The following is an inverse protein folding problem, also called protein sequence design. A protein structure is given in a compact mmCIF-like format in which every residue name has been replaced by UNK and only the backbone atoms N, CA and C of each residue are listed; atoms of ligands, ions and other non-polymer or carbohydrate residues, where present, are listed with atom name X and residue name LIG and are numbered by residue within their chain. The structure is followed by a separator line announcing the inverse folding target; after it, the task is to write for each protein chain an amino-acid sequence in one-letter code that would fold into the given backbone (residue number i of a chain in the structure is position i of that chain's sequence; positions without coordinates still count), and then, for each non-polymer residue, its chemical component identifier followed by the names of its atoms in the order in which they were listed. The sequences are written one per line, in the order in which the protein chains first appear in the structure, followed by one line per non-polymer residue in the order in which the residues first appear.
data_IF_994809349216
#
_entry.id   IF_994809349216
#
_cell.length_a   1.000
_cell.length_b   1.000
_cell.length_c   1.000
_cell.angle_alpha   90.00
_cell.angle_beta   90.00
_cell.angle_gamma   90.00
#
_symmetry.space_group_name_H-M   'P 1'
#
loop_
_entity.id
_entity.type
_entity.pdbx_description
1 polymer ?
#
# COMPACT_ATOMS: atom_id res chain seq x y z
N UNK A 1 -18.79 -9.66 -3.27
CA UNK A 1 -17.89 -8.85 -2.21
C UNK A 1 -18.03 -7.43 -2.58
N UNK A 2 -18.48 -6.32 -2.05
CA UNK A 2 -18.22 -5.17 -2.86
C UNK A 2 -17.33 -4.15 -2.00
N UNK A 3 -16.72 -3.44 -3.08
CA UNK A 3 -15.37 -2.47 -2.77
C UNK A 3 -16.43 -1.37 -2.91
N UNK A 4 -16.40 -1.28 -1.08
CA UNK A 4 -16.54 0.21 -0.33
C UNK A 4 -16.08 1.69 -1.41
N UNK A 5 -17.18 1.60 -1.94
CA UNK A 5 -16.46 3.69 -2.86
C UNK A 5 -16.50 4.19 -1.45
N UNK A 6 -14.99 4.72 -0.79
CA UNK A 6 -14.93 5.43 0.46
C UNK A 6 -14.94 6.88 -0.43
N UNK A 7 -15.73 7.62 -0.35
CA UNK A 7 -16.30 9.12 -0.77
C UNK A 7 -15.21 9.60 -1.30
N UNK A 8 -15.23 10.54 -2.25
CA UNK A 8 -15.01 10.74 -3.40
C UNK A 8 -13.35 11.75 -2.63
N UNK A 9 -11.97 11.88 -2.91
CA UNK A 9 -11.27 12.50 -2.24
C UNK A 9 -11.40 13.77 -2.67
N UNK A 10 -10.86 14.53 -1.65
CA UNK A 10 -10.45 16.15 -2.47
C UNK A 10 -9.61 16.25 -3.71
N UNK A 11 -9.92 16.86 -4.74
CA UNK A 11 -9.09 16.69 -6.04
C UNK A 11 -7.85 17.77 -5.96
N UNK A 12 -6.85 16.62 -5.95
CA UNK A 12 -5.34 17.35 -5.51
C UNK A 12 -5.09 16.32 -4.42
N UNK A 13 -3.05 16.47 -4.32
CA UNK A 13 -2.17 16.07 -3.26
C UNK A 13 -3.15 16.58 -1.93
N UNK A 14 -2.87 15.85 -0.80
CA UNK A 14 -3.54 15.93 0.59
C UNK A 14 -2.01 17.01 1.39
N UNK A 15 -2.31 17.59 2.13
CA UNK A 15 -2.01 18.46 2.85
C UNK A 15 -1.49 17.45 3.93
N UNK A 16 0.15 18.14 4.16
CA UNK A 16 0.95 17.57 5.45
C UNK A 16 0.68 17.29 6.46
N UNK A 17 -0.78 17.97 7.15
CA UNK A 17 -1.22 17.31 8.01
C UNK A 17 -2.26 16.17 7.85
N UNK A 18 -2.48 15.69 7.06
CA UNK A 18 -3.65 14.67 6.27
C UNK A 18 -2.45 13.60 6.37
N UNK A 19 -1.44 13.91 5.97
CA UNK A 19 -0.28 12.84 5.82
C UNK A 19 0.36 12.40 6.95
N UNK A 20 0.62 13.19 8.07
CA UNK A 20 0.96 13.02 8.95
C UNK A 20 -0.19 12.45 9.93
N UNK A 21 -1.05 12.32 9.96
CA UNK A 21 -2.26 12.00 10.95
C UNK A 21 -2.11 10.45 10.44
N UNK A 22 -2.32 10.24 9.12
CA UNK A 22 -2.92 8.81 8.45
C UNK A 22 -1.15 8.24 9.05
N UNK A 23 -0.44 8.48 8.86
CA UNK A 23 0.83 7.79 9.62
C UNK A 23 1.33 7.46 10.82
N UNK A 24 0.56 8.37 11.61
CA UNK A 24 0.30 8.57 13.18
C UNK A 24 -0.56 7.35 13.46
N UNK A 25 -1.61 7.62 12.68
CA UNK A 25 -2.51 6.32 12.98
C UNK A 25 -2.37 4.85 12.88
N UNK A 26 -1.99 5.08 11.72
CA UNK A 26 -0.95 3.57 11.31
C UNK A 26 -0.29 2.77 12.26
N UNK A 27 0.39 4.10 12.98
CA UNK A 27 1.79 3.34 14.07
C UNK A 27 0.84 3.18 14.78
N UNK A 28 0.03 3.54 15.56
CA UNK A 28 -1.31 3.44 16.79
C UNK A 28 -2.05 2.54 16.25
N UNK A 29 -2.30 2.03 15.32
CA UNK A 29 -2.99 1.01 15.03
C UNK A 29 -1.92 -0.50 15.01
N UNK A 30 -0.78 -0.67 14.84
CA UNK A 30 0.29 -1.55 14.98
C UNK A 30 1.03 -1.79 13.90
N UNK A 31 1.01 -1.02 12.67
CA UNK A 31 1.38 -1.18 11.75
C UNK A 31 2.82 -0.70 11.86
N UNK A 32 4.13 -1.46 11.39
CA UNK A 32 5.58 -1.12 11.18
C UNK A 32 5.48 0.01 9.51
N UNK A 33 5.47 1.37 10.09
CA UNK A 33 5.35 2.04 9.23
C UNK A 33 6.55 2.14 8.24
N UNK A 34 6.85 1.27 6.77
CA UNK A 34 8.58 1.53 6.54
C UNK A 34 7.92 2.76 5.34
N UNK A 35 6.90 3.60 4.71
CA UNK A 35 6.81 4.60 3.73
C UNK A 35 5.23 4.66 3.60
N UNK A 36 5.43 5.40 2.92
CA UNK A 36 4.04 5.91 1.86
C UNK A 36 3.56 6.44 0.78
N UNK A 37 2.60 6.29 0.03
CA UNK A 37 2.57 6.67 -1.20
C UNK A 37 1.16 7.88 -1.49
N UNK A 38 1.47 8.99 -1.88
CA UNK A 38 0.04 9.78 -2.45
C UNK A 38 -0.12 10.02 -3.37
N UNK A 39 -1.44 9.77 -3.73
CA UNK A 39 -2.30 9.59 -5.25
C UNK A 39 -2.47 11.13 -5.06
N UNK A 40 -2.51 11.38 -6.57
CA UNK A 40 -3.34 12.85 -7.09
C UNK A 40 -4.48 12.86 -6.68
N UNK A 41 -5.25 11.68 -6.58
CA UNK A 41 -7.07 11.65 -6.10
C UNK A 41 -7.28 11.87 -4.42
N UNK A 42 -6.42 12.33 -3.54
CA UNK A 42 -5.98 12.19 -2.04
C UNK A 42 -5.79 11.03 -1.58
N UNK A 43 -5.63 9.82 -2.27
CA UNK A 43 -5.67 8.67 -1.37
C UNK A 43 -3.98 8.48 -0.85
N UNK A 44 -4.12 8.34 0.60
CA UNK A 44 -2.71 7.63 1.33
C UNK A 44 -2.29 6.35 1.42
N UNK A 45 -1.59 5.61 1.12
CA UNK A 45 -1.57 4.42 1.13
C UNK A 45 -0.36 4.36 2.28
N UNK A 46 -0.36 3.56 3.07
CA UNK A 46 0.59 3.39 4.22
C UNK A 46 1.06 1.75 3.87
N UNK A 47 2.62 1.95 3.82
CA UNK A 47 3.43 0.73 3.45
C UNK A 47 3.79 0.33 5.22
N UNK A 48 3.53 -1.33 5.15
CA UNK A 48 4.05 -1.75 6.30
C UNK A 48 5.13 -2.50 6.05
N UNK A 49 6.53 -2.29 6.90
CA UNK A 49 7.68 -3.29 6.56
C UNK A 49 7.41 -4.54 6.41
N UNK A 50 6.52 -5.07 7.20
CA UNK A 50 6.67 -6.61 7.57
C UNK A 50 5.99 -7.51 6.21
N UNK A 51 5.31 -6.15 4.88
CA UNK A 51 4.60 -6.61 3.78
C UNK A 51 6.19 -7.09 3.12
N UNK A 52 6.55 -8.48 3.07
CA UNK A 52 7.57 -8.94 2.16
C UNK A 52 6.71 -8.92 0.39
N UNK A 53 7.56 -8.09 -0.18
CA UNK A 53 7.70 -7.26 -1.45
C UNK A 53 7.40 -8.85 -1.85
N UNK A 54 6.18 -9.18 -2.74
CA UNK A 54 6.17 -10.32 -3.97
C UNK A 54 6.94 -10.63 -4.61
N UNK A 55 7.97 -10.93 -5.07
CA UNK A 55 9.47 -10.74 -5.71
C UNK A 55 8.27 -11.03 -7.09
N UNK A 56 8.40 -10.18 -7.95
CA UNK A 56 7.73 -10.76 -9.18
C UNK A 56 8.76 -11.56 -9.90
N UNK A 57 7.77 -12.79 -9.65
CA UNK A 57 8.50 -14.18 -10.06
C UNK A 57 8.45 -14.04 -11.49
N UNK A 58 9.33 -14.32 -12.14
CA UNK A 58 9.11 -14.82 -13.85
C UNK A 58 8.46 -15.66 -14.16
N UNK A 59 8.26 -16.15 -15.25
CA UNK A 59 7.61 -17.45 -15.45
C UNK A 59 7.95 -18.79 -15.65
N UNK A 60 9.63 -18.47 -15.35
CA UNK A 60 11.05 -19.64 -15.60
C UNK A 60 10.51 -19.61 -13.59
N UNK A 61 10.65 -18.95 -12.93
CA UNK A 61 10.66 -19.03 -11.91
C UNK A 61 9.52 -20.17 -11.09
N UNK A 62 8.64 -19.44 -11.65
CA UNK A 62 7.24 -19.96 -11.71
C UNK A 62 7.38 -21.99 -12.26
N UNK A 63 7.21 -21.60 -13.08
CA UNK A 63 7.86 -22.91 -14.13
C UNK A 63 9.19 -24.16 -12.94
N UNK A 64 10.11 -23.34 -12.73
CA UNK A 64 11.12 -24.37 -11.77
C UNK A 64 10.58 -24.65 -10.55
N UNK A 65 9.79 -23.81 -10.01
CA UNK A 65 9.15 -23.90 -8.84
C UNK A 65 8.27 -24.81 -8.49
N UNK A 66 7.38 -25.11 -10.05
CA UNK A 66 6.24 -26.05 -10.37
C UNK A 66 6.80 -27.62 -11.17
N UNK A 67 8.55 -27.99 -11.26
CA UNK A 67 8.70 -28.93 -11.27
C UNK A 67 8.46 -29.34 -12.65
N UNK A 68 8.43 -28.76 -13.77
CA UNK A 68 7.40 -28.55 -14.94
C UNK A 68 8.91 -28.23 -15.49
N UNK A 69 9.72 -27.97 -15.53
CA UNK A 69 11.45 -27.67 -15.81
C UNK A 69 12.85 -28.14 -15.22
#
# INVERSE_FOLDING_TARGET
MGAQSIGKPAQGYPGRVAIRRAVETARALGLDVAGFEVSPDGTIRVIDARIEQAKPQSLFDQLEAAGKI
#
